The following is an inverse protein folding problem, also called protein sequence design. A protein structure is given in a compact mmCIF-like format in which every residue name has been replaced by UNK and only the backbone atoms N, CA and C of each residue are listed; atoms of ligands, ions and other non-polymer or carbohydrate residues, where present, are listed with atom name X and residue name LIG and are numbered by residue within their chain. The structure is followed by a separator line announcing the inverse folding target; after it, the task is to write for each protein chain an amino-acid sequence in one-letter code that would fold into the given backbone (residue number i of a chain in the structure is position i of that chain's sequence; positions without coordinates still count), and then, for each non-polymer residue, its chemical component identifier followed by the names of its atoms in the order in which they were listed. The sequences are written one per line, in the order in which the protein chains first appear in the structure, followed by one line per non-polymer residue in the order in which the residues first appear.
data_IF_830832845638
#
_entry.id   IF_830832845638
#
_cell.length_a   1.000
_cell.length_b   1.000
_cell.length_c   1.000
_cell.angle_alpha   90.00
_cell.angle_beta   90.00
_cell.angle_gamma   90.00
#
_symmetry.space_group_name_H-M   'P 1'
#
loop_
_entity.id
_entity.type
_entity.pdbx_description
1 polymer ?
#
# COMPACT_ATOMS: atom_id res chain seq x y z
N UNK A 1 14.62 -0.78 7.10
CA UNK A 1 13.31 -1.05 7.22
C UNK A 1 12.99 -2.08 6.33
N UNK A 2 12.29 -3.09 6.66
CA UNK A 2 12.10 -4.58 5.95
C UNK A 2 10.74 -4.37 5.53
N UNK A 3 9.96 -5.05 4.32
CA UNK A 3 8.51 -4.94 3.67
C UNK A 3 8.56 -6.26 3.31
N UNK A 4 6.80 -6.65 4.30
CA UNK A 4 6.36 -7.60 4.23
C UNK A 4 4.97 -7.46 3.82
N UNK A 5 4.54 -8.48 3.30
CA UNK A 5 2.93 -8.20 2.60
C UNK A 5 1.97 -9.75 3.42
N UNK A 6 0.81 -9.60 3.96
CA UNK A 6 0.07 -10.59 4.65
C UNK A 6 -0.62 -11.32 3.27
N UNK A 7 -0.92 -12.57 3.59
CA UNK A 7 -2.03 -13.53 2.77
C UNK A 7 -2.91 -12.23 2.21
N UNK A 8 -3.73 -11.84 3.15
CA UNK A 8 -5.09 -10.67 2.84
C UNK A 8 -4.13 -9.75 1.76
N UNK A 9 -3.01 -9.01 1.80
CA UNK A 9 -2.93 -8.26 0.68
C UNK A 9 -3.00 -8.81 -0.52
N UNK A 10 -2.22 -9.99 -1.04
CA UNK A 10 -1.88 -10.89 -2.06
C UNK A 10 -3.60 -11.26 -2.66
N UNK A 11 -4.65 -11.42 -1.85
CA UNK A 11 -5.83 -11.88 -2.41
C UNK A 11 -6.39 -10.51 -2.63
N UNK A 12 -6.04 -9.51 -2.09
CA UNK A 12 -7.03 -8.04 -3.18
C UNK A 12 -5.86 -7.93 -4.05
N UNK A 13 -4.80 -8.22 -4.00
CA UNK A 13 -3.88 -7.77 -4.99
C UNK A 13 -4.73 -8.85 -6.41
N UNK A 14 -4.76 -9.40 -6.35
CA UNK A 14 -5.25 -10.73 -7.21
C UNK A 14 -6.53 -10.09 -8.26
N UNK A 15 -7.20 -9.69 -7.30
CA UNK A 15 -8.46 -9.03 -7.68
C UNK A 15 -8.50 -7.95 -8.95
N UNK A 16 -7.53 -7.21 -8.69
CA UNK A 16 -7.10 -5.98 -9.18
C UNK A 16 -6.93 -5.89 -10.67
N UNK A 17 -6.90 -5.23 -11.37
CA UNK A 17 -6.72 -5.44 -13.54
C UNK A 17 -4.97 -5.69 -12.78
N UNK A 18 -4.63 -6.29 -14.18
CA UNK A 18 -3.65 -6.69 -14.53
C UNK A 18 -2.69 -5.61 -14.23
N UNK A 19 -3.21 -4.53 -15.30
CA UNK A 19 -2.42 -3.25 -15.76
C UNK A 19 -1.91 -2.38 -14.18
N UNK A 20 -3.21 -2.76 -13.03
CA UNK A 20 -2.80 -2.07 -11.99
C UNK A 20 -1.88 -3.17 -10.83
N UNK A 21 -2.08 -4.07 -11.07
CA UNK A 21 -1.22 -5.65 -10.46
C UNK A 21 0.09 -4.96 -10.88
N UNK A 22 0.43 -4.99 -12.17
CA UNK A 22 1.96 -4.50 -12.77
C UNK A 22 2.72 -3.45 -12.10
N UNK A 23 1.32 -2.14 -12.18
CA UNK A 23 1.86 -1.01 -11.45
C UNK A 23 2.42 -0.94 -10.17
N UNK A 24 1.30 -1.85 -9.59
CA UNK A 24 1.89 -2.58 -8.02
C UNK A 24 3.22 -2.48 -7.91
N UNK A 25 3.49 -3.76 -8.43
CA UNK A 25 4.69 -4.50 -8.70
C UNK A 25 5.80 -3.57 -8.60
N UNK A 26 5.67 -2.79 -9.71
CA UNK A 26 6.47 -1.44 -10.25
C UNK A 26 6.98 -0.57 -9.04
N UNK A 27 5.93 -0.17 -8.36
CA UNK A 27 6.21 0.54 -7.20
C UNK A 27 6.58 -0.25 -5.80
N UNK A 28 6.20 -0.93 -5.58
CA UNK A 28 7.02 -1.68 -4.64
C UNK A 28 8.29 -2.18 -4.82
N UNK A 29 8.82 -2.31 -5.87
CA UNK A 29 10.70 -2.39 -6.03
C UNK A 29 11.02 -0.44 -6.46
N UNK A 30 9.99 0.73 -6.52
CA UNK A 30 10.58 1.88 -6.39
C UNK A 30 10.43 2.22 -4.65
N UNK A 31 9.73 1.79 -4.02
CA UNK A 31 9.19 1.61 -2.33
C UNK A 31 10.41 1.54 -2.26
N UNK A 32 11.29 0.28 -2.62
CA UNK A 32 12.76 -0.42 -1.86
C UNK A 32 13.59 0.22 -1.95
N UNK A 33 13.59 0.74 -3.48
CA UNK A 33 14.76 1.76 -3.88
C UNK A 33 14.83 3.25 -3.15
N UNK A 34 13.64 3.65 -3.27
CA UNK A 34 13.21 5.04 -2.89
C UNK A 34 11.97 5.71 -2.35
N UNK A 35 11.71 5.15 -1.16
CA UNK A 35 10.53 5.94 -0.62
C UNK A 35 9.91 6.88 -0.69
N UNK A 36 11.44 7.75 -0.94
CA UNK A 36 10.25 9.45 -0.89
C UNK A 36 10.67 9.88 -2.33
N UNK A 37 10.39 8.95 -3.45
CA UNK A 37 9.81 9.03 -4.69
C UNK A 37 8.31 9.89 -4.73
N UNK A 38 8.30 10.70 -4.90
CA UNK A 38 6.78 11.89 -5.38
C UNK A 38 5.87 11.16 -5.84
N UNK A 39 6.18 9.77 -6.46
CA UNK A 39 4.90 9.37 -7.32
C UNK A 39 4.35 8.25 -6.04
N UNK A 40 4.79 7.79 -5.25
CA UNK A 40 4.40 6.92 -4.64
C UNK A 40 3.42 7.52 -3.27
N UNK A 41 3.88 9.04 -3.14
CA UNK A 41 3.40 9.61 -1.34
C UNK A 41 2.85 8.99 -0.85
N UNK A 42 4.14 8.46 -0.29
CA UNK A 42 4.33 7.79 1.06
C UNK A 42 3.94 8.40 1.84
N UNK A 43 3.13 8.14 2.80
CA UNK A 43 2.59 9.05 4.26
C UNK A 43 2.23 8.20 5.06
N UNK A 44 2.32 8.95 6.55
CA UNK A 44 1.57 8.59 7.58
C UNK A 44 0.70 9.30 8.08
N UNK A 45 -0.34 8.10 8.53
CA UNK A 45 -2.00 9.12 8.47
C UNK A 45 -2.11 8.13 9.95
N UNK A 46 -2.39 8.61 11.17
CA UNK A 46 -2.80 7.82 12.71
C UNK A 46 -1.24 6.81 12.41
N UNK A 47 -1.65 5.47 12.73
CA UNK A 47 -1.12 4.97 12.77
C UNK A 47 -0.50 3.80 11.33
N UNK A 48 -0.96 4.14 10.09
CA UNK A 48 -0.95 3.72 9.11
C UNK A 48 -0.23 4.25 8.21
N UNK A 49 0.42 3.67 7.09
CA UNK A 49 1.21 3.94 6.20
C UNK A 49 0.50 3.50 5.23
N UNK A 50 0.72 4.62 3.91
CA UNK A 50 -0.02 4.38 2.51
C UNK A 50 0.57 4.64 1.51
N UNK A 51 0.80 4.20 0.47
CA UNK A 51 1.23 5.12 -0.87
C UNK A 51 0.25 4.56 -1.79
N UNK A 52 0.58 5.38 -2.71
CA UNK A 52 -0.41 5.37 -3.89
C UNK A 52 -0.11 5.12 -4.99
N UNK A 53 -1.07 4.36 -5.99
CA UNK A 53 -0.70 3.22 -6.70
C UNK A 53 -1.58 3.88 -8.15
N UNK A 54 -0.49 4.52 -9.43
CA UNK A 54 -1.45 5.24 -10.32
C UNK A 54 -2.35 6.26 -9.70
N UNK A 55 -3.71 6.65 -10.01
CA UNK A 55 -4.51 7.63 -9.22
C UNK A 55 -5.20 6.73 -9.07
N UNK A 56 -6.01 5.79 -9.12
CA UNK A 56 -7.09 5.65 -8.52
C UNK A 56 -6.75 4.17 -7.72
N UNK A 57 -5.80 4.11 -6.68
CA UNK A 57 -5.62 3.01 -6.07
C UNK A 57 -4.31 3.54 -5.03
N UNK A 58 -4.64 2.43 -3.67
CA UNK A 58 -3.68 2.81 -2.71
C UNK A 58 -3.36 1.40 -2.02
N UNK A 59 -2.30 1.18 -1.66
CA UNK A 59 -2.26 0.09 -0.65
C UNK A 59 -1.65 0.74 1.28
N UNK A 60 -2.23 -0.02 2.12
CA UNK A 60 -2.00 0.26 3.15
C UNK A 60 -1.27 -0.22 4.09
N UNK A 61 -0.34 0.23 5.00
CA UNK A 61 0.64 -0.77 6.19
C UNK A 61 0.61 0.09 7.18
N UNK A 62 1.06 -1.40 7.88
CA UNK A 62 1.27 -0.60 10.25
C UNK A 62 2.85 -1.50 9.75
N UNK A 63 3.16 0.00 10.82
CA UNK A 63 4.59 -0.67 10.91
C UNK A 63 4.57 -1.59 12.30
N UNK A 64 5.65 -2.88 12.11
CA UNK A 64 5.71 -3.83 13.11
C UNK A 64 7.08 -3.87 13.57
N UNK A 65 7.68 -2.93 14.55
CA UNK A 65 8.79 -2.89 15.07
C UNK A 65 9.83 -1.82 13.62
N UNK A 66 10.72 -2.47 13.31
CA UNK A 66 11.31 -1.88 12.04
C UNK A 66 10.53 -2.26 10.64
N UNK A 67 10.21 -3.28 10.61
CA UNK A 67 9.34 -3.74 9.59
C UNK A 67 8.29 -2.78 8.87
N UNK A 68 7.74 -2.82 7.80
CA UNK A 68 6.37 -2.43 7.26
C UNK A 68 5.64 -4.07 6.91
N UNK A 69 4.33 -3.69 7.14
CA UNK A 69 3.53 -5.19 6.95
C UNK A 69 2.42 -4.51 6.28
N UNK A 70 2.28 -4.70 5.25
CA UNK A 70 1.57 -4.64 4.06
C UNK A 70 0.02 -5.10 4.08
N UNK A 71 -0.82 -4.98 4.59
CA UNK A 71 -2.20 -5.53 4.80
C UNK A 71 -3.42 -5.29 4.17
N UNK A 72 -3.26 -4.23 2.88
CA UNK A 72 -4.19 -4.08 2.00
C UNK A 72 -4.19 -3.36 1.06
N UNK A 73 -4.73 -3.53 -0.47
CA UNK A 73 -4.41 -2.83 -1.46
C UNK A 73 -5.69 -2.67 -2.27
N UNK A 74 -6.20 -1.53 -2.51
CA UNK A 74 -7.60 -1.51 -3.23
C UNK A 74 -7.52 0.12 -3.74
N UNK A 75 -8.77 0.37 -4.17
CA UNK A 75 -9.86 1.76 -4.88
C UNK A 75 -9.88 2.69 -3.85
N UNK A 76 -9.15 3.55 -4.31
CA UNK A 76 -9.00 4.93 -2.97
C UNK A 76 -10.42 5.01 -2.77
N UNK A 77 -11.53 4.79 -3.05
CA UNK A 77 -12.65 5.14 -2.52
C UNK A 77 -13.01 4.49 -1.06
N UNK A 78 -12.51 3.01 -1.26
CA UNK A 78 -12.45 2.48 0.06
C UNK A 78 -11.40 2.52 1.12
N UNK A 79 -10.45 3.41 0.72
CA UNK A 79 -9.03 3.67 1.33
C UNK A 79 -9.24 4.75 2.90
N UNK A 80 -10.47 5.62 2.80
CA UNK A 80 -10.82 6.28 4.35
C UNK A 80 -12.07 5.21 5.01
N UNK A 81 -12.31 4.41 4.09
CA UNK A 81 -13.28 3.20 4.96
C UNK A 81 -12.13 2.42 6.01
N UNK A 82 -11.00 2.25 4.84
CA UNK A 82 -10.22 1.16 5.69
C UNK A 82 -9.45 1.68 7.21
N UNK A 83 -8.78 2.95 6.74
CA UNK A 83 -8.02 3.13 7.66
C UNK A 83 -8.92 4.49 8.76
N UNK A 84 -10.47 4.30 8.57
CA UNK A 84 -11.11 5.01 9.45
C UNK A 84 -11.82 3.79 11.16
N UNK A 85 -11.63 2.97 10.05
CA UNK A 85 -12.63 1.68 10.65
C UNK A 85 -11.93 0.72 11.44
N UNK A 86 -10.76 1.73 11.96
CA UNK A 86 -9.86 1.31 13.59
C UNK A 86 -9.72 2.24 13.81
N UNK A 87 -10.13 3.31 13.99
CA UNK A 87 -9.81 3.89 15.23
C UNK A 87 -9.90 3.88 16.64
#
# INVERSE_FOLDING_TARGET
MKHRATTKFWQFKDRLPQEIQKLADENYELLKANARHPSLHFKKTGRYWSVRIGIHYRAVAVEDGSDMIWFWIGHHSEYDRIISARR
#
